data_IF_224972860555
#
_entry.id   IF_224972860555
#
_cell.length_a   1.000
_cell.length_b   1.000
_cell.length_c   1.000
_cell.angle_alpha   90.00
_cell.angle_beta   90.00
_cell.angle_gamma   90.00
#
_symmetry.space_group_name_H-M   'P 1'
#
loop_
_entity.id
_entity.type
_entity.pdbx_description
1 polymer ?
#
# COMPACT_ATOMS: atom_id res chain seq x y z
N UNK A 1 -5.92 -16.01 36.12
CA UNK A 1 -6.99 -16.22 35.33
C UNK A 1 -7.48 -15.28 34.86
N UNK A 2 -7.04 -15.10 33.22
CA UNK A 2 -7.47 -14.26 32.61
C UNK A 2 -8.73 -14.09 32.09
N UNK A 3 -9.72 -13.05 32.21
CA UNK A 3 -11.27 -12.93 32.22
C UNK A 3 -11.42 -13.28 30.32
N UNK A 4 -12.16 -13.69 30.22
CA UNK A 4 -12.71 -14.28 28.64
C UNK A 4 -14.10 -13.55 28.54
N UNK A 5 -14.80 -13.07 27.85
CA UNK A 5 -15.63 -12.11 27.83
C UNK A 5 -16.26 -12.06 26.01
N UNK A 6 -15.42 -12.23 24.77
CA UNK A 6 -15.63 -11.80 23.51
C UNK A 6 -16.31 -12.86 23.11
N UNK A 7 -17.04 -14.19 23.59
CA UNK A 7 -17.78 -15.08 23.07
C UNK A 7 -19.24 -14.49 23.62
N UNK A 8 -19.55 -13.89 24.59
CA UNK A 8 -20.83 -13.30 25.10
C UNK A 8 -21.82 -13.01 24.36
N UNK A 9 -22.69 -13.18 24.73
CA UNK A 9 -24.29 -12.73 23.81
C UNK A 9 -23.64 -10.80 24.10
N UNK A 10 -23.79 -10.05 25.04
CA UNK A 10 -23.18 -8.94 25.15
C UNK A 10 -22.33 -7.86 24.04
N UNK A 11 -21.22 -9.20 24.00
CA UNK A 11 -20.22 -8.46 23.58
C UNK A 11 -20.36 -8.66 22.01
N UNK A 12 -20.96 -9.92 21.33
CA UNK A 12 -21.48 -10.06 19.97
C UNK A 12 -22.53 -9.04 19.80
N UNK A 13 -23.16 -8.42 20.62
CA UNK A 13 -24.14 -7.59 19.92
C UNK A 13 -23.79 -6.38 19.93
N UNK A 14 -23.05 -6.13 20.70
CA UNK A 14 -22.29 -5.14 20.94
C UNK A 14 -21.44 -4.26 19.46
N UNK A 15 -20.71 -5.97 18.58
CA UNK A 15 -19.51 -5.68 17.50
C UNK A 15 -20.82 -5.38 16.73
N UNK A 16 -21.76 -6.03 16.41
CA UNK A 16 -22.89 -5.52 15.40
C UNK A 16 -22.96 -3.91 15.51
N UNK A 17 -23.56 -3.66 16.71
CA UNK A 17 -23.93 -2.28 16.50
C UNK A 17 -23.09 -1.39 16.56
N UNK A 18 -21.74 -1.56 16.89
CA UNK A 18 -20.71 -0.39 16.33
C UNK A 18 -20.38 -1.06 14.25
N UNK A 19 -20.95 -2.08 14.22
CA UNK A 19 -20.48 -1.85 12.42
C UNK A 19 -21.76 -1.54 12.24
N UNK A 20 -23.00 -0.70 12.69
CA UNK A 20 -23.85 -0.40 12.00
C UNK A 20 -24.66 -1.10 11.66
N UNK A 21 -25.02 -2.68 12.07
CA UNK A 21 -26.13 -3.52 11.51
C UNK A 21 -27.34 -3.13 12.18
N UNK A 22 -27.84 -2.56 12.93
CA UNK A 22 -28.67 -1.75 13.46
C UNK A 22 -29.46 -0.40 12.66
N UNK A 23 -28.44 -0.10 12.04
CA UNK A 23 -28.75 1.37 11.02
C UNK A 23 -29.37 0.58 9.71
N UNK A 24 -30.61 1.85 9.17
CA UNK A 24 -30.69 1.10 8.21
C UNK A 24 -30.20 1.78 6.61
N UNK A 25 -29.84 2.65 7.14
CA UNK A 25 -28.11 3.79 6.25
C UNK A 25 -26.81 3.18 5.49
N UNK A 26 -25.89 3.54 5.37
CA UNK A 26 -25.01 3.15 4.90
C UNK A 26 -24.62 2.32 4.03
N UNK A 27 -23.40 2.03 4.26
CA UNK A 27 -22.70 0.91 2.88
C UNK A 27 -22.27 -0.65 3.89
N UNK A 28 -23.50 -1.28 3.22
CA UNK A 28 -23.42 -2.92 3.83
C UNK A 28 -22.29 -3.61 3.33
N UNK A 29 -21.41 -3.64 2.37
CA UNK A 29 -19.78 -3.78 2.05
C UNK A 29 -18.87 -3.28 3.34
N UNK A 30 -18.84 -2.18 3.64
CA UNK A 30 -18.34 -1.61 4.62
C UNK A 30 -18.97 -1.88 6.14
N UNK A 31 -20.31 -2.34 6.51
CA UNK A 31 -20.43 -3.28 7.52
C UNK A 31 -19.85 -4.29 7.73
N UNK A 32 -20.08 -5.02 6.84
CA UNK A 32 -19.55 -6.46 6.93
C UNK A 32 -17.90 -6.22 7.43
N UNK A 33 -17.30 -5.57 6.72
CA UNK A 33 -15.48 -5.23 6.96
C UNK A 33 -15.07 -4.77 8.02
N UNK A 34 -16.26 -3.60 8.88
CA UNK A 34 -15.74 -3.27 9.76
C UNK A 34 -16.32 -4.19 10.94
N UNK A 35 -17.68 -5.10 11.00
CA UNK A 35 -17.77 -6.07 11.72
C UNK A 35 -16.33 -7.17 12.13
N UNK A 36 -16.26 -7.77 10.75
CA UNK A 36 -15.11 -8.25 10.49
C UNK A 36 -13.99 -7.56 11.42
N UNK A 37 -13.11 -6.53 11.46
CA UNK A 37 -11.58 -5.99 11.50
C UNK A 37 -12.19 -6.06 13.31
N UNK A 38 -13.19 -4.93 14.00
CA UNK A 38 -13.59 -4.58 15.08
C UNK A 38 -13.35 -6.35 15.68
N UNK A 39 -14.25 -6.99 15.65
CA UNK A 39 -14.64 -8.28 15.97
C UNK A 39 -13.12 -8.57 16.00
N UNK A 40 -12.57 -9.13 15.10
CA UNK A 40 -10.98 -10.04 14.93
C UNK A 40 -10.11 -9.13 16.46
N UNK A 41 -9.96 -7.55 16.20
CA UNK A 41 -9.40 -7.05 17.11
C UNK A 41 -9.51 -6.78 18.74
N UNK A 42 -11.08 -7.00 18.93
CA UNK A 42 -11.77 -7.21 20.42
C UNK A 42 -11.51 -8.85 20.92
N UNK A 43 -11.11 -9.97 19.94
CA UNK A 43 -10.75 -11.34 20.58
C UNK A 43 -9.27 -11.46 20.34
N UNK A 44 -8.69 -10.69 19.51
CA UNK A 44 -6.87 -10.22 19.68
C UNK A 44 -6.74 -9.64 21.40
N UNK A 45 -7.63 -8.70 22.17
CA UNK A 45 -7.76 -8.38 23.09
C UNK A 45 -7.92 -8.96 24.26
N UNK A 46 -8.76 -9.94 24.05
CA UNK A 46 -9.26 -10.54 24.98
C UNK A 46 -8.35 -12.47 24.61
N UNK A 47 -8.07 -12.79 23.42
CA UNK A 47 -7.42 -13.74 23.74
C UNK A 47 -5.61 -13.37 24.02
N UNK A 48 -5.42 -12.17 24.74
CA UNK A 48 -3.95 -11.63 24.91
C UNK A 48 -3.45 -11.26 26.11
N UNK A 49 -4.76 -10.65 26.54
CA UNK A 49 -5.62 -9.98 27.89
C UNK A 49 -4.75 -8.60 27.41
N UNK A 50 -5.12 -7.97 26.47
CA UNK A 50 -3.99 -6.94 26.20
C UNK A 50 -4.88 -5.89 27.36
N UNK A 51 -3.69 -4.97 28.33
CA UNK A 51 -4.16 -4.26 29.19
C UNK A 51 -4.47 -2.79 28.46
N UNK A 52 -4.63 -1.89 29.29
CA UNK A 52 -5.30 -0.31 28.88
C UNK A 52 -3.96 0.53 28.18
N UNK A 53 -3.08 0.23 28.74
CA UNK A 53 -1.56 0.50 28.81
C UNK A 53 -1.27 0.64 27.51
N UNK A 54 -1.11 -1.18 26.89
CA UNK A 54 -0.61 -1.20 26.08
C UNK A 54 -1.71 -1.02 24.49
N UNK A 55 -2.66 -0.80 25.00
CA UNK A 55 -3.70 -0.65 23.71
C UNK A 55 -4.01 1.33 23.40
N UNK A 56 -3.63 2.03 24.72
CA UNK A 56 -3.34 3.14 24.51
C UNK A 56 -2.32 3.69 23.68
N UNK A 57 -0.77 2.54 24.05
CA UNK A 57 0.16 2.73 23.50
C UNK A 57 0.02 2.69 21.88
N UNK A 58 -0.78 1.86 21.72
CA UNK A 58 -0.85 1.44 19.85
C UNK A 58 -2.05 2.73 19.56
N UNK A 59 -3.06 3.14 20.28
CA UNK A 59 -3.75 4.54 19.93
C UNK A 59 -2.87 5.76 19.45
N UNK A 60 -1.59 5.47 20.52
CA UNK A 60 -0.92 6.75 20.44
C UNK A 60 0.30 6.61 18.98
N UNK A 61 0.74 5.86 18.78
CA UNK A 61 1.15 5.05 17.49
C UNK A 61 0.54 5.56 16.56
N UNK A 62 -0.87 5.06 16.22
CA UNK A 62 -1.32 5.19 15.06
C UNK A 62 -1.78 7.08 15.14
N UNK A 63 -2.09 7.48 16.24
CA UNK A 63 -1.83 8.75 15.88
C UNK A 63 -0.25 9.72 15.29
N UNK A 64 0.87 9.35 15.67
CA UNK A 64 1.87 9.86 15.13
C UNK A 64 2.60 9.43 13.86
N UNK A 65 1.55 8.31 13.01
CA UNK A 65 1.80 7.93 11.87
C UNK A 65 0.99 8.73 11.07
N UNK A 66 -0.35 9.06 11.85
CA UNK A 66 -1.16 9.68 11.29
C UNK A 66 -0.89 11.38 11.05
N UNK A 67 -0.18 11.76 11.44
CA UNK A 67 0.31 13.11 12.20
C UNK A 67 1.34 13.42 10.62
N UNK A 68 2.37 12.07 10.87
CA UNK A 68 3.04 12.30 9.90
C UNK A 68 2.90 11.44 8.21
N UNK A 69 1.79 11.01 7.79
CA UNK A 69 1.02 10.70 6.68
C UNK A 69 1.65 9.54 6.57
N UNK A 70 2.36 8.64 7.50
CA UNK A 70 3.30 7.66 7.17
C UNK A 70 2.48 6.25 7.10
N UNK A 71 1.02 6.33 6.80
CA UNK A 71 0.47 4.88 6.83
C UNK A 71 0.57 4.45 5.65
N UNK A 72 0.95 4.95 4.72
CA UNK A 72 1.38 4.29 3.39
C UNK A 72 2.60 4.39 3.35
N UNK A 73 3.38 4.46 4.08
CA UNK A 73 5.24 3.52 4.36
C UNK A 73 4.68 2.81 5.55
N UNK A 74 4.09 2.42 6.49
CA UNK A 74 3.59 1.62 7.33
C UNK A 74 3.24 0.38 6.31
N UNK A 75 2.36 0.42 5.34
CA UNK A 75 1.39 -1.16 4.87
C UNK A 75 2.73 -1.73 4.23
N UNK A 76 3.49 -1.02 3.58
CA UNK A 76 4.22 -1.70 3.15
C UNK A 76 5.10 -2.79 4.01
N UNK A 77 5.74 -1.84 4.93
CA UNK A 77 6.63 -1.86 6.39
C UNK A 77 6.17 -3.13 7.00
N UNK A 78 4.60 -3.39 6.94
CA UNK A 78 3.78 -4.49 7.46
C UNK A 78 3.58 -5.57 6.36
N UNK A 79 4.21 -5.65 5.33
CA UNK A 79 3.96 -6.10 4.32
C UNK A 79 2.25 -6.46 3.36
N UNK A 80 1.88 -5.40 3.70
CA UNK A 80 0.09 -5.47 3.28
C UNK A 80 0.00 -5.46 1.75
N UNK A 81 0.91 -4.22 1.16
CA UNK A 81 1.39 -4.40 -0.32
C UNK A 81 1.85 -5.77 -0.90
N UNK A 82 2.54 -6.27 -0.35
CA UNK A 82 2.97 -7.91 -1.11
C UNK A 82 1.88 -8.74 -1.25
N UNK A 83 1.13 -8.95 0.20
CA UNK A 83 0.38 -9.71 -0.03
C UNK A 83 -0.99 -9.53 -0.69
N UNK A 84 -1.33 -7.94 -1.05
CA UNK A 84 -2.24 -7.61 -2.22
C UNK A 84 -1.93 -8.45 -3.89
N UNK A 85 0.09 -8.30 -3.89
CA UNK A 85 0.66 -8.43 -4.75
C UNK A 85 0.47 -10.06 -5.23
N UNK A 86 0.64 -10.96 -4.33
CA UNK A 86 0.09 -12.21 -4.08
C UNK A 86 -1.41 -12.68 -3.99
N UNK A 87 -2.09 -12.27 -3.51
CA UNK A 87 -3.64 -12.34 -3.88
C UNK A 87 -3.31 -12.24 -5.57
N UNK A 88 -3.29 -10.92 -6.41
CA UNK A 88 -3.28 -10.59 -7.48
C UNK A 88 -2.76 -11.90 -8.35
N UNK A 89 -1.35 -12.52 -7.89
CA UNK A 89 -0.95 -13.24 -8.76
C UNK A 89 -1.85 -14.50 -8.45
N UNK A 90 -2.06 -14.88 -7.23
CA UNK A 90 -3.30 -16.03 -7.35
C UNK A 90 -4.54 -16.39 -8.31
N UNK A 91 -4.86 -14.56 -8.28
CA UNK A 91 -6.71 -14.82 -9.48
C UNK A 91 -5.44 -14.66 -10.56
N UNK A 92 -4.90 -14.52 -11.31
CA UNK A 92 -4.21 -14.75 -12.44
C UNK A 92 -4.03 -15.84 -13.03
N UNK A 93 -3.15 -16.65 -11.79
CA UNK A 93 -3.05 -18.35 -11.81
C UNK A 93 -4.53 -18.63 -11.81
N UNK A 94 -5.21 -18.49 -11.19
CA UNK A 94 -6.71 -18.71 -11.62
C UNK A 94 -7.44 -19.17 -12.84
N UNK A 95 -7.24 -17.48 -13.32
CA UNK A 95 -7.77 -16.97 -14.61
C UNK A 95 -6.78 -17.47 -15.86
N UNK A 96 -5.40 -18.28 -15.47
CA UNK A 96 -4.68 -18.62 -16.65
C UNK A 96 -3.62 -17.64 -17.26
N UNK A 97 -3.36 -16.37 -16.42
CA UNK A 97 -3.29 -15.04 -17.33
C UNK A 97 -1.69 -15.06 -16.92
N UNK A 98 -0.82 -15.65 -17.12
CA UNK A 98 0.81 -15.75 -16.40
C UNK A 98 1.51 -15.35 -18.09
N UNK A 99 3.44 -15.83 -17.59
CA UNK A 99 3.69 -15.40 -18.70
C UNK A 99 4.65 -13.99 -18.84
N UNK A 100 3.95 -12.69 -18.18
CA UNK A 100 4.34 -11.85 -18.26
C UNK A 100 5.90 -11.26 -17.05
N UNK A 101 6.28 -10.12 -17.15
CA UNK A 101 6.91 -9.81 -15.88
C UNK A 101 6.45 -9.85 -14.98
N UNK A 102 7.31 -10.32 -13.89
CA UNK A 102 6.17 -10.34 -12.91
C UNK A 102 6.15 -9.00 -11.32
N UNK A 103 5.00 -8.86 -11.06
CA UNK A 103 4.71 -7.66 -10.24
C UNK A 103 5.46 -7.99 -8.99
N UNK A 104 5.39 -6.26 -8.43
CA UNK A 104 6.13 -5.78 -7.56
C UNK A 104 5.14 -4.65 -7.07
N UNK A 105 5.26 -4.23 -5.54
CA UNK A 105 4.07 -3.18 -5.08
C UNK A 105 5.01 -1.77 -5.36
N UNK A 106 3.95 -0.81 -5.77
CA UNK A 106 3.99 0.23 -6.47
C UNK A 106 4.90 1.44 -5.84
N UNK A 107 4.87 0.92 -4.35
CA UNK A 107 5.03 2.01 -3.17
C UNK A 107 4.33 3.14 -3.16
N UNK A 108 4.49 4.37 -1.94
CA UNK A 108 3.49 5.38 -1.96
C UNK A 108 4.30 6.70 -2.54
N UNK A 109 5.19 6.48 -3.37
CA UNK A 109 5.94 7.61 -4.12
C UNK A 109 5.69 8.18 -5.33
N UNK A 110 5.01 7.42 -6.04
CA UNK A 110 4.39 7.59 -7.61
C UNK A 110 3.82 9.10 -7.76
N UNK A 111 4.50 10.09 -8.19
CA UNK A 111 3.75 11.46 -8.77
C UNK A 111 3.02 11.51 -10.41
N UNK A 112 2.14 11.34 -10.57
CA UNK A 112 1.43 11.84 -12.05
C UNK A 112 1.14 12.48 -12.76
N UNK A 113 1.58 13.08 -14.14
CA UNK A 113 1.86 14.13 -14.55
C UNK A 113 3.75 14.34 -15.37
N UNK A 114 4.50 13.60 -14.96
CA UNK A 114 5.81 13.58 -15.11
C UNK A 114 5.89 14.06 -16.75
N UNK A 115 7.10 14.81 -17.13
CA UNK A 115 7.34 15.07 -18.74
C UNK A 115 6.65 13.79 -19.60
N UNK A 116 6.49 13.54 -20.58
CA UNK A 116 6.80 12.57 -21.57
C UNK A 116 7.46 12.51 -23.03
N UNK A 117 8.12 11.73 -23.28
CA UNK A 117 9.37 11.31 -24.15
C UNK A 117 9.15 10.26 -25.30
N UNK A 118 9.47 10.28 -26.45
CA UNK A 118 9.15 9.27 -27.25
C UNK A 118 10.66 8.60 -27.47
N UNK A 119 11.07 7.45 -27.32
CA UNK A 119 11.99 6.42 -27.33
C UNK A 119 13.37 6.69 -26.58
N UNK A 120 13.63 8.35 -25.91
CA UNK A 120 14.72 8.58 -24.83
C UNK A 120 14.31 9.72 -24.38
N UNK A 121 14.47 9.49 -23.10
CA UNK A 121 14.42 10.73 -22.06
C UNK A 121 15.90 10.60 -21.16
N UNK A 122 16.41 11.89 -20.87
CA UNK A 122 17.15 12.01 -20.10
C UNK A 122 16.39 12.51 -18.60
N UNK A 123 16.30 11.41 -17.40
CA UNK A 123 15.70 11.97 -16.07
C UNK A 123 16.04 12.81 -15.17
N UNK A 124 17.11 12.95 -15.08
CA UNK A 124 17.98 13.78 -14.22
C UNK A 124 17.91 15.10 -14.65
N UNK A 125 18.39 16.20 -13.82
CA UNK A 125 18.82 17.59 -14.23
C UNK A 125 20.57 17.46 -13.87
N UNK A 126 20.83 18.71 -14.18
CA UNK A 126 22.52 19.31 -14.40
C UNK A 126 22.74 18.74 -12.78
N UNK A 127 22.42 19.35 -12.12
CA UNK A 127 22.89 19.12 -10.56
C UNK A 127 22.87 18.05 -9.81
N UNK A 128 21.93 16.83 -10.17
CA UNK A 128 21.72 15.82 -9.99
C UNK A 128 23.51 14.83 -9.55
N UNK A 129 23.30 14.83 -8.45
CA UNK A 129 24.50 13.65 -7.90
C UNK A 129 24.72 12.90 -7.97
N UNK A 130 25.35 12.03 -8.81
CA UNK A 130 25.75 10.52 -8.91
C UNK A 130 26.27 9.96 -9.93
N UNK A 131 26.45 8.30 -10.07
CA UNK A 131 26.91 7.67 -11.22
C UNK A 131 25.63 7.88 -12.88
N UNK A 132 26.21 7.67 -13.65
CA UNK A 132 25.49 8.14 -14.79
C UNK A 132 24.93 6.56 -15.31
N UNK A 133 23.70 6.41 -15.45
CA UNK A 133 23.13 5.23 -15.13
C UNK A 133 23.08 4.87 -16.74
N UNK A 134 22.74 3.78 -17.48
CA UNK A 134 21.82 3.59 -18.92
C UNK A 134 20.92 2.44 -18.78
N UNK A 135 19.65 3.06 -18.86
CA UNK A 135 18.62 2.19 -18.30
C UNK A 135 17.93 2.06 -20.33
N UNK A 136 17.88 0.76 -19.93
CA UNK A 136 17.51 0.51 -22.32
C UNK A 136 16.91 -0.82 -21.82
N UNK A 137 15.59 -1.15 -22.71
CA UNK A 137 14.94 -2.30 -22.57
C UNK A 137 14.08 -2.26 -23.59
N UNK A 138 12.96 -3.31 -24.12
CA UNK A 138 11.84 -3.30 -24.75
C UNK A 138 10.56 -3.87 -24.10
N UNK A 139 9.57 -3.46 -24.42
CA UNK A 139 8.29 -3.71 -24.30
C UNK A 139 8.02 -4.91 -25.16
N UNK A 140 7.18 -5.76 -24.70
CA UNK A 140 6.78 -7.22 -25.40
C UNK A 140 5.53 -7.23 -25.01
N UNK A 141 4.57 -8.32 -25.39
CA UNK A 141 3.78 -8.84 -25.14
C UNK A 141 3.96 -10.61 -25.26
N UNK A 142 3.19 -11.28 -24.47
CA UNK A 142 3.20 -12.81 -23.93
C UNK A 142 3.84 -13.83 -25.00
N UNK A 143 3.38 -13.30 -26.15
CA UNK A 143 4.49 -14.21 -27.22
C UNK A 143 5.96 -13.96 -27.77
N UNK A 144 6.11 -12.54 -26.64
CA UNK A 144 7.40 -11.84 -27.29
C UNK A 144 7.60 -11.02 -28.41
N UNK A 145 6.08 -10.31 -29.30
CA UNK A 145 6.42 -9.29 -29.96
C UNK A 145 6.34 -8.30 -29.35
N UNK A 146 7.04 -7.54 -29.75
CA UNK A 146 7.48 -6.22 -29.36
C UNK A 146 6.45 -4.93 -29.72
N UNK A 147 5.49 -4.41 -28.26
CA UNK A 147 4.87 -3.39 -28.41
C UNK A 147 5.33 -2.13 -28.76
N UNK A 148 4.93 -1.78 -30.08
CA UNK A 148 5.13 0.00 -30.50
C UNK A 148 4.40 0.91 -29.51
N UNK A 149 4.38 2.06 -29.36
CA UNK A 149 3.79 3.13 -28.79
C UNK A 149 3.27 2.43 -27.05
N UNK A 150 4.03 1.56 -26.59
CA UNK A 150 3.97 1.35 -24.65
C UNK A 150 4.24 2.58 -24.31
N UNK A 151 3.64 2.88 -23.53
CA UNK A 151 4.02 3.65 -21.83
C UNK A 151 4.61 3.17 -21.05
N UNK A 152 5.70 4.29 -20.80
CA UNK A 152 7.02 3.48 -19.91
C UNK A 152 7.19 4.60 -18.84
N UNK A 153 6.72 4.19 -17.58
CA UNK A 153 6.80 5.62 -16.73
C UNK A 153 7.76 5.05 -15.51
N UNK A 154 8.44 5.61 -15.24
CA UNK A 154 10.27 4.75 -14.48
C UNK A 154 9.92 6.41 -13.39
N UNK A 155 10.23 6.08 -12.16
CA UNK A 155 10.65 7.10 -11.12
C UNK A 155 11.52 6.12 -10.42
N UNK A 156 12.53 7.06 -9.91
CA UNK A 156 13.76 6.71 -8.91
C UNK A 156 14.13 7.54 -7.70
N UNK A 157 15.05 7.19 -6.44
CA UNK A 157 15.66 8.32 -5.90
C UNK A 157 16.87 8.85 -6.61
N UNK A 158 17.14 9.98 -5.84
CA UNK A 158 18.77 10.46 -5.82
C UNK A 158 19.96 9.78 -5.23
N UNK A 159 21.10 10.13 -5.26
CA UNK A 159 21.76 9.27 -4.67
C UNK A 159 22.27 9.81 -3.17
N UNK A 160 21.09 10.71 -2.84
CA UNK A 160 20.65 10.43 -1.36
C UNK A 160 19.34 9.73 -1.02
N UNK A 161 18.43 8.96 -1.52
CA UNK A 161 17.37 8.37 -1.19
C UNK A 161 16.09 9.18 -1.38
N UNK A 162 16.44 10.46 -1.85
CA UNK A 162 15.00 11.28 -2.08
C UNK A 162 14.37 10.98 -3.37
N UNK A 163 13.31 11.47 -3.32
CA UNK A 163 12.37 11.27 -4.48
C UNK A 163 11.58 12.79 -4.87
N UNK A 164 12.32 13.16 -6.19
CA UNK A 164 11.49 14.42 -6.35
C UNK A 164 9.91 15.26 -5.74
N UNK A 165 9.39 15.74 -5.57
CA UNK A 165 8.12 16.18 -4.54
C UNK A 165 8.06 15.69 -3.51
N UNK A 166 8.93 14.52 -2.79
CA UNK A 166 8.89 14.65 -1.16
C UNK A 166 10.11 15.21 -0.52
N UNK A 167 11.37 14.93 -1.47
CA UNK A 167 12.22 15.88 -1.02
C UNK A 167 12.46 17.44 -2.08
N UNK A 168 12.17 18.52 -1.22
CA UNK A 168 11.62 19.92 -1.58
C UNK A 168 13.23 20.29 -2.07
N UNK A 169 14.44 20.02 -2.46
CA UNK A 169 15.56 20.24 -2.51
C UNK A 169 15.68 20.31 -3.99
N UNK A 170 14.82 19.04 -4.32
CA UNK A 170 14.74 19.09 -6.02
C UNK A 170 14.15 19.65 -7.02
N UNK A 171 14.51 19.87 -7.67
CA UNK A 171 13.62 20.13 -9.17
C UNK A 171 12.27 19.54 -9.58
N UNK A 172 11.08 19.75 -10.00
CA UNK A 172 9.77 19.19 -10.30
C UNK A 172 10.09 18.01 -11.64
N UNK A 173 9.65 16.95 -11.00
CA UNK A 173 9.80 15.89 -11.73
C UNK A 173 11.47 15.20 -12.26
N UNK A 174 12.36 15.91 -11.11
CA UNK A 174 13.44 15.08 -11.32
C UNK A 174 13.37 14.04 -11.02
N UNK A 175 14.19 13.26 -11.79
CA UNK A 175 14.21 11.32 -12.03
C UNK A 175 13.32 10.71 -11.86
N UNK A 176 11.93 11.44 -12.90
CA UNK A 176 10.36 10.95 -13.41
C UNK A 176 10.24 10.73 -14.51
#
# INVERSE_FOLDING_TARGET
>A
MTVKIFDTPEVQDFVKTVAGFDQSGGNDRAKQIVHRLVGDLFKLIDDFDVTEEEYWAAVNLLNALGSQTQFGLLSPGLGFDHFLDMRQDAIDAEAKRTGGTPRTIEGPLYVAGAPEAEGFARLDDEATEGETMWLTGQVRDTDGTPIAGAKVEIWHANSQGGYSFFDPSQSEYNLR
#
